data_IF_362074664025
#
_entry.id   IF_362074664025
#
_cell.length_a   1.000
_cell.length_b   1.000
_cell.length_c   1.000
_cell.angle_alpha   90.00
_cell.angle_beta   90.00
_cell.angle_gamma   90.00
#
_symmetry.space_group_name_H-M   'P 1'
#
loop_
_entity.id
_entity.type
_entity.pdbx_description
1 polymer ?
#
# COMPACT_ATOMS: atom_id res chain seq x y z
N UNK A 1 -14.05 36.37 4.72
CA UNK A 1 -13.19 35.34 5.08
C UNK A 1 -13.14 33.81 4.39
N UNK A 2 -12.00 33.64 4.02
CA UNK A 2 -12.34 32.33 3.07
C UNK A 2 -12.82 31.12 4.31
N UNK A 3 -14.16 30.95 3.62
CA UNK A 3 -14.98 29.88 4.34
C UNK A 3 -14.26 27.98 3.69
N UNK A 4 -14.61 27.59 4.92
CA UNK A 4 -14.12 26.22 4.29
C UNK A 4 -15.73 25.25 3.95
N UNK A 5 -14.88 24.41 2.92
CA UNK A 5 -15.88 24.23 2.37
C UNK A 5 -15.88 22.43 1.99
N UNK A 6 -16.94 21.70 2.09
CA UNK A 6 -17.04 20.33 1.94
C UNK A 6 -16.76 20.45 0.40
N UNK A 7 -15.76 19.18 0.53
CA UNK A 7 -15.58 18.46 -1.09
C UNK A 7 -15.86 16.66 -1.08
N UNK A 8 -16.54 15.94 -1.60
CA UNK A 8 -16.34 14.92 -2.13
C UNK A 8 -15.60 14.44 -3.44
N UNK A 9 -14.91 13.52 -3.89
CA UNK A 9 -13.80 13.33 -4.69
C UNK A 9 -13.74 11.81 -4.91
N UNK A 10 -13.66 11.64 -6.14
CA UNK A 10 -13.51 9.75 -6.33
C UNK A 10 -12.52 10.06 -6.94
N UNK A 11 -11.45 8.93 -6.84
CA UNK A 11 -10.12 8.95 -7.23
C UNK A 11 -10.54 7.21 -7.95
N UNK A 12 -9.82 6.82 -9.32
CA UNK A 12 -10.21 5.92 -9.83
C UNK A 12 -8.22 5.60 -10.52
N UNK A 13 -8.24 4.74 -10.74
CA UNK A 13 -6.82 3.77 -10.94
C UNK A 13 -6.96 2.41 -11.63
N UNK A 14 -6.75 2.04 -13.26
CA UNK A 14 -6.38 1.07 -13.32
C UNK A 14 -4.98 0.49 -13.83
N UNK A 15 -4.03 1.68 -14.18
CA UNK A 15 -2.71 1.51 -14.60
C UNK A 15 -1.44 1.24 -13.19
N UNK A 16 -0.67 -0.03 -13.82
CA UNK A 16 0.02 0.19 -12.91
C UNK A 16 0.25 -0.74 -11.67
N UNK A 17 0.98 0.30 -10.47
CA UNK A 17 0.54 -0.03 -8.79
C UNK A 17 -0.72 0.85 -8.81
N UNK A 18 -1.72 0.19 -8.75
CA UNK A 18 -3.34 1.21 -8.57
C UNK A 18 -3.47 1.57 -6.84
N UNK A 19 -3.08 0.66 -5.96
CA UNK A 19 -2.38 0.69 -4.71
C UNK A 19 -1.34 2.12 -4.38
N UNK A 20 -0.92 2.58 -4.69
CA UNK A 20 0.25 3.30 -4.74
C UNK A 20 0.27 4.65 -5.36
N UNK A 21 -1.08 4.02 -6.72
CA UNK A 21 -1.56 5.42 -7.11
C UNK A 21 -2.85 6.50 -6.38
N UNK A 22 -3.25 5.32 -5.82
CA UNK A 22 -4.06 5.99 -4.92
C UNK A 22 -3.75 6.51 -3.48
N UNK A 23 -3.00 5.79 -3.16
CA UNK A 23 -2.26 6.82 -1.84
C UNK A 23 -1.40 8.05 -1.59
N UNK A 24 -0.81 8.08 -3.29
CA UNK A 24 -0.18 9.21 -3.72
C UNK A 24 -0.82 10.23 -3.81
N UNK A 25 -2.14 10.07 -4.69
CA UNK A 25 -2.87 10.96 -4.95
C UNK A 25 -3.61 11.66 -3.39
N UNK A 26 -4.15 10.71 -2.30
CA UNK A 26 -3.96 11.05 -1.09
C UNK A 26 -2.96 11.90 -0.69
N UNK A 27 -1.75 11.47 -0.38
CA UNK A 27 -1.02 12.79 0.23
C UNK A 27 -0.77 13.78 -0.45
N UNK A 28 -1.36 13.95 -2.12
CA UNK A 28 -0.96 15.50 -2.54
C UNK A 28 -2.29 16.36 -2.30
N UNK A 29 -3.49 15.34 -2.53
CA UNK A 29 -4.53 16.35 -2.16
C UNK A 29 -4.34 16.99 -0.30
N UNK A 30 -4.00 16.48 0.16
CA UNK A 30 -3.50 16.84 1.53
C UNK A 30 -2.59 17.69 1.94
N UNK A 31 -1.37 17.93 0.84
CA UNK A 31 -0.44 18.80 0.63
C UNK A 31 -1.36 20.22 -0.49
N UNK A 32 -2.33 19.80 -1.12
CA UNK A 32 -3.09 21.00 -1.86
C UNK A 32 -3.99 22.07 -0.39
N UNK A 33 -4.28 21.07 0.68
CA UNK A 33 -4.99 21.94 1.47
C UNK A 33 -6.22 21.38 1.61
N UNK A 34 -6.20 20.52 1.20
CA UNK A 34 -7.47 19.75 1.58
C UNK A 34 -7.50 19.22 3.23
N UNK A 35 -8.78 20.08 3.90
CA UNK A 35 -8.26 18.66 5.63
C UNK A 35 -9.22 17.82 5.86
N UNK A 36 -9.23 17.20 6.92
CA UNK A 36 -10.23 16.37 7.19
C UNK A 36 -10.62 15.27 6.40
N UNK A 37 -9.41 15.13 5.69
CA UNK A 37 -9.57 13.88 4.79
C UNK A 37 -10.15 12.33 5.06
N UNK A 38 -11.15 11.97 4.80
CA UNK A 38 -11.45 10.59 5.21
C UNK A 38 -11.66 9.82 3.96
N UNK A 39 -10.99 8.70 3.77
CA UNK A 39 -11.67 7.84 2.61
C UNK A 39 -12.54 6.70 2.61
N UNK A 40 -13.24 6.20 1.26
CA UNK A 40 -13.58 4.88 1.68
C UNK A 40 -12.93 4.03 1.49
N UNK A 41 -13.70 2.36 1.84
CA UNK A 41 -12.29 1.13 1.11
C UNK A 41 -12.34 1.45 -0.27
N UNK A 42 -10.98 1.09 -0.55
CA UNK A 42 -10.92 1.06 -1.85
C UNK A 42 -11.81 0.15 -2.71
N UNK A 43 -12.58 0.05 -3.87
CA UNK A 43 -13.55 -1.23 -4.64
C UNK A 43 -12.77 -1.54 -6.12
N UNK A 44 -12.44 -2.41 -6.10
CA UNK A 44 -12.19 -3.17 -7.37
C UNK A 44 -13.06 -3.41 -8.44
N UNK A 45 -14.03 -2.92 -9.45
CA UNK A 45 -14.46 -3.07 -9.83
C UNK A 45 -14.63 -3.11 -11.80
N UNK A 46 -15.38 -4.02 -12.64
CA UNK A 46 -15.27 -4.09 -13.96
C UNK A 46 -15.14 -2.47 -14.74
N UNK A 47 -14.34 -2.50 -15.92
CA UNK A 47 -14.16 -1.10 -16.29
C UNK A 47 -15.81 -0.44 -16.94
N UNK A 48 -15.90 0.79 -16.54
CA UNK A 48 -17.02 1.61 -17.86
C UNK A 48 -16.07 1.50 -19.33
N UNK A 49 -16.70 0.92 -20.27
CA UNK A 49 -16.06 0.90 -21.43
C UNK A 49 -17.33 1.83 -22.08
N UNK A 50 -17.15 2.48 -23.00
CA UNK A 50 -17.05 3.04 -24.15
C UNK A 50 -17.69 1.60 -25.46
N UNK A 51 -18.82 1.89 -25.87
CA UNK A 51 -19.39 0.94 -27.02
C UNK A 51 -18.09 1.06 -28.21
N UNK A 52 -17.29 -0.13 -28.69
CA UNK A 52 -16.34 -0.06 -29.27
C UNK A 52 -15.23 0.16 -28.87
N UNK A 53 -14.38 0.27 -27.44
CA UNK A 53 -13.24 0.32 -26.82
C UNK A 53 -12.67 -0.44 -27.49
N UNK A 54 -11.13 -0.26 -27.08
CA UNK A 54 -10.57 -1.37 -27.14
C UNK A 54 -10.28 -2.65 -26.23
N UNK A 55 -9.92 -3.95 -26.27
CA UNK A 55 -10.41 -5.26 -25.41
C UNK A 55 -8.95 -4.44 -24.46
N UNK A 56 -8.32 -4.90 -24.30
CA UNK A 56 -6.93 -3.95 -23.95
C UNK A 56 -7.18 -2.59 -22.73
N UNK A 57 -8.51 -2.51 -23.33
CA UNK A 57 -8.75 -1.20 -21.79
C UNK A 57 -9.48 -1.94 -20.87
N UNK A 58 -9.79 -3.05 -20.75
CA UNK A 58 -10.92 -4.11 -19.87
C UNK A 58 -10.14 -4.49 -18.49
N UNK A 59 -9.41 -3.51 -18.39
CA UNK A 59 -8.98 -3.16 -17.05
C UNK A 59 -9.22 -2.85 -15.54
N UNK A 60 -9.71 -4.16 -14.74
CA UNK A 60 -10.39 -3.41 -13.64
C UNK A 60 -9.79 -2.45 -13.00
N UNK A 61 -10.57 -1.21 -12.33
CA UNK A 61 -10.43 0.06 -11.39
C UNK A 61 -10.41 -0.22 -10.38
N UNK A 62 -9.24 0.52 -9.55
CA UNK A 62 -9.40 0.97 -8.26
C UNK A 62 -10.40 1.95 -7.83
N UNK A 63 -11.55 1.69 -7.33
CA UNK A 63 -12.32 2.92 -7.13
C UNK A 63 -12.22 3.36 -5.55
N UNK A 64 -12.31 4.92 -4.99
CA UNK A 64 -12.39 4.80 -3.73
C UNK A 64 -12.81 6.62 -3.95
N UNK A 65 -13.78 6.68 -3.09
CA UNK A 65 -14.12 8.24 -2.42
C UNK A 65 -13.45 8.61 -1.37
N UNK A 66 -13.29 10.12 -1.72
CA UNK A 66 -12.85 11.01 -0.44
C UNK A 66 -13.31 11.80 -0.08
N UNK A 67 -13.86 12.49 1.64
CA UNK A 67 -14.18 13.78 1.49
C UNK A 67 -13.73 14.15 2.17
N UNK A 68 -13.99 15.27 2.39
CA UNK A 68 -12.63 16.84 3.33
C UNK A 68 -13.40 18.10 2.90
N UNK A 69 -12.46 19.25 3.22
CA UNK A 69 -12.81 20.32 3.73
C UNK A 69 -12.09 21.11 2.91
N UNK A 70 -11.94 21.76 1.97
CA UNK A 70 -11.22 23.12 1.14
C UNK A 70 -11.60 25.04 1.28
N UNK A 71 -10.41 25.62 1.40
CA UNK A 71 -10.71 26.56 0.76
C UNK A 71 -10.51 27.07 -0.57
N UNK A 72 -10.26 26.32 -1.47
CA UNK A 72 -9.99 26.09 -2.89
C UNK A 72 -11.32 26.86 -3.53
N UNK A 73 -11.49 27.66 -4.38
CA UNK A 73 -12.52 27.64 -5.36
C UNK A 73 -13.00 26.65 -6.29
N UNK A 74 -13.70 26.22 -6.47
CA UNK A 74 -14.16 24.84 -7.77
C UNK A 74 -13.19 24.96 -8.68
N UNK A 75 -13.23 26.22 -9.43
CA UNK A 75 -11.75 26.16 -10.31
C UNK A 75 -10.04 25.82 -10.21
N UNK A 76 -10.11 26.75 -8.40
CA UNK A 76 -8.39 26.29 -8.35
C UNK A 76 -8.86 25.25 -7.74
N UNK A 77 -8.89 24.36 -6.99
CA UNK A 77 -9.57 22.67 -6.94
C UNK A 77 -9.33 21.87 -7.92
N UNK A 78 -9.95 22.30 -9.41
CA UNK A 78 -9.95 21.49 -11.27
C UNK A 78 -8.53 21.29 -10.89
N UNK A 79 -8.13 22.51 -11.05
CA UNK A 79 -6.41 23.12 -11.45
C UNK A 79 -5.74 22.44 -11.09
N UNK A 80 -5.51 22.24 -9.42
CA UNK A 80 -4.60 21.26 -8.41
C UNK A 80 -5.09 19.97 -8.95
N UNK A 81 -6.18 19.66 -8.83
CA UNK A 81 -6.58 17.99 -9.44
C UNK A 81 -5.45 17.82 -10.49
N UNK A 82 -5.54 18.78 -11.79
CA UNK A 82 -5.30 18.15 -12.83
C UNK A 82 -3.40 18.38 -12.56
N UNK A 83 -3.02 18.97 -12.07
CA UNK A 83 -1.66 18.88 -11.71
C UNK A 83 -1.01 17.98 -11.05
N UNK A 84 -2.01 17.17 -9.98
CA UNK A 84 -1.89 16.13 -9.08
C UNK A 84 -1.93 15.18 -10.13
N UNK A 85 -2.73 15.06 -10.79
CA UNK A 85 -2.97 13.80 -12.19
C UNK A 85 -1.46 14.03 -13.51
N UNK A 86 -1.47 15.13 -13.39
CA UNK A 86 -0.01 15.41 -14.37
C UNK A 86 1.01 14.60 -14.25
N UNK A 87 0.95 14.85 -12.68
CA UNK A 87 2.80 13.95 -11.65
C UNK A 87 2.28 12.72 -12.12
N UNK A 88 1.47 12.27 -12.45
CA UNK A 88 1.58 10.19 -12.43
C UNK A 88 2.08 10.10 -14.01
N UNK A 89 1.43 10.60 -14.81
CA UNK A 89 2.36 10.66 -16.34
C UNK A 89 0.85 10.51 -17.15
N UNK A 90 -0.13 10.79 -16.54
CA UNK A 90 -1.21 11.14 -17.77
C UNK A 90 -1.19 11.01 -19.44
N UNK A 91 -1.14 10.41 -19.55
CA UNK A 91 -1.69 10.89 -21.33
C UNK A 91 -2.71 11.71 -21.75
N UNK A 92 -3.16 12.74 -21.39
CA UNK A 92 -4.10 13.66 -22.17
C UNK A 92 -4.92 13.39 -23.30
N UNK A 93 -4.05 12.65 -24.08
CA UNK A 93 -4.44 12.21 -25.62
C UNK A 93 -5.22 11.65 -25.36
N UNK A 94 -5.42 10.32 -24.97
CA UNK A 94 -6.58 8.99 -24.91
C UNK A 94 -7.57 9.26 -23.93
N UNK A 95 -8.36 10.37 -24.24
CA UNK A 95 -9.82 10.25 -23.84
C UNK A 95 -10.77 8.52 -23.89
N UNK A 96 -10.86 9.04 -22.38
CA UNK A 96 -11.40 7.28 -21.98
C UNK A 96 -10.19 5.95 -21.84
N UNK A 97 -9.05 6.26 -22.03
CA UNK A 97 -8.37 5.46 -21.95
C UNK A 97 -7.70 5.45 -20.52
N UNK A 98 -6.73 3.87 -20.11
CA UNK A 98 -6.40 3.27 -19.21
C UNK A 98 -5.51 4.36 -18.55
N UNK A 99 -5.37 5.27 -17.20
CA UNK A 99 -4.89 5.60 -16.71
C UNK A 99 -4.13 5.33 -15.38
N UNK A 100 -3.53 5.89 -14.66
CA UNK A 100 -2.46 5.69 -13.49
C UNK A 100 -3.28 6.33 -12.58
N UNK A 101 -3.86 8.02 -12.82
CA UNK A 101 -4.65 7.83 -11.72
C UNK A 101 -5.91 8.76 -12.31
N UNK A 102 -7.09 9.42 -11.73
CA UNK A 102 -8.45 10.07 -12.64
C UNK A 102 -8.79 10.50 -11.05
N UNK A 103 -9.13 11.50 -11.06
CA UNK A 103 -9.63 12.75 -9.76
C UNK A 103 -11.32 13.11 -10.22
N UNK A 104 -12.23 13.24 -10.10
CA UNK A 104 -13.63 13.69 -10.17
C UNK A 104 -14.01 14.16 -9.16
N UNK A 105 -14.17 15.50 -9.07
CA UNK A 105 -15.64 16.34 -7.80
C UNK A 105 -16.78 15.76 -8.47
N UNK A 106 -17.17 15.30 -7.15
CA UNK A 106 -18.64 14.32 -7.09
C UNK A 106 -19.28 15.52 -6.14
N UNK A 107 -19.10 16.31 -5.40
CA UNK A 107 -19.86 17.63 -4.52
C UNK A 107 -18.65 18.20 -4.21
N UNK A 108 -19.65 19.64 -3.90
CA UNK A 108 -18.43 21.00 -3.31
C UNK A 108 -19.71 21.51 -2.49
N UNK A 109 -19.12 22.29 -1.14
CA UNK A 109 -20.11 23.08 -0.84
C UNK A 109 -21.14 22.87 0.15
N UNK A 110 -22.36 23.55 -0.01
CA UNK A 110 -23.92 22.72 1.02
C UNK A 110 -24.25 21.92 0.14
N UNK A 111 -25.22 21.14 0.45
CA UNK A 111 -26.62 20.78 -0.56
C UNK A 111 -27.07 21.27 -1.25
N UNK A 112 -26.82 22.56 -1.53
CA UNK A 112 -27.92 23.48 -2.53
C UNK A 112 -26.62 23.86 -3.92
N UNK A 113 -25.81 23.99 -3.17
CA UNK A 113 -24.32 24.03 -4.04
C UNK A 113 -24.57 23.97 -5.28
N UNK A 114 -24.56 24.12 -6.75
CA UNK A 114 -24.40 24.14 -7.79
C UNK A 114 -23.70 25.04 -9.03
N UNK A 115 -22.61 24.26 -9.51
CA UNK A 115 -21.58 25.00 -10.13
C UNK A 115 -21.27 24.25 -11.50
N UNK A 116 -21.12 25.33 -12.68
CA UNK A 116 -20.78 24.61 -14.25
C UNK A 116 -20.35 25.83 -14.62
N UNK A 117 -18.91 24.77 -15.28
CA UNK A 117 -17.95 25.50 -16.28
C UNK A 117 -17.59 24.84 -17.42
N UNK A 118 -17.64 24.92 -18.79
CA UNK A 118 -16.44 24.20 -19.54
C UNK A 118 -15.47 22.91 -19.06
N UNK A 119 -14.83 23.62 -17.67
CA UNK A 119 -14.12 22.20 -16.99
C UNK A 119 -14.81 21.40 -16.28
N UNK A 120 -15.89 21.70 -15.86
CA UNK A 120 -16.33 20.71 -14.87
C UNK A 120 -18.23 21.25 -14.17
N UNK A 121 -18.71 20.02 -13.89
CA UNK A 121 -20.73 20.60 -13.37
C UNK A 121 -20.19 19.43 -12.27
N UNK A 122 -20.92 20.25 -11.39
CA UNK A 122 -20.95 19.64 -9.96
C UNK A 122 -22.83 20.45 -9.45
N UNK A 123 -23.05 18.95 -9.05
CA UNK A 123 -22.89 17.91 -8.51
C UNK A 123 -22.27 17.18 -10.15
N UNK A 124 -21.34 16.18 -9.95
CA UNK A 124 -20.96 15.48 -11.28
C UNK A 124 -21.84 14.26 -12.07
N UNK A 125 -22.17 14.57 -13.27
CA UNK A 125 -23.44 14.66 -13.74
C UNK A 125 -23.78 13.03 -13.48
N UNK A 126 -23.11 12.43 -13.95
CA UNK A 126 -23.01 10.42 -13.77
C UNK A 126 -22.78 10.01 -12.73
N UNK A 127 -23.25 10.83 -11.58
CA UNK A 127 -22.68 9.86 -9.92
C UNK A 127 -24.24 9.24 -10.09
N UNK A 128 -25.31 9.27 -10.44
CA UNK A 128 -26.35 7.96 -10.08
C UNK A 128 -26.00 6.88 -11.10
N UNK A 129 -25.41 6.99 -12.48
CA UNK A 129 -24.77 6.18 -12.88
C UNK A 129 -24.22 5.05 -12.52
N UNK A 130 -23.37 5.25 -11.16
CA UNK A 130 -22.14 4.35 -10.35
C UNK A 130 -22.44 4.03 -9.26
N UNK A 131 -22.80 2.64 -9.09
CA UNK A 131 -23.79 2.15 -7.87
C UNK A 131 -22.68 1.92 -6.89
N UNK A 132 -21.24 1.98 -7.55
CA UNK A 132 -20.15 2.24 -6.12
C UNK A 132 -19.58 2.92 -5.80
N UNK A 133 -20.41 3.84 -6.40
CA UNK A 133 -19.67 5.63 -6.03
C UNK A 133 -20.62 5.61 -4.78
N UNK A 134 -21.74 5.98 -5.25
CA UNK A 134 -23.15 6.02 -4.26
C UNK A 134 -22.93 5.10 -2.75
N UNK A 135 -22.64 3.59 -3.11
CA UNK A 135 -22.23 3.25 -1.69
C UNK A 135 -20.86 3.57 -1.41
N UNK A 136 -20.19 4.13 -1.39
CA UNK A 136 -18.40 4.53 -1.08
C UNK A 136 -19.48 5.26 -0.16
N UNK A 137 -20.26 6.58 -0.91
CA UNK A 137 -20.30 8.04 -0.22
C UNK A 137 -21.45 8.03 0.70
N UNK A 138 -22.13 6.63 0.88
CA UNK A 138 -23.07 6.17 1.56
C UNK A 138 -22.04 5.90 2.84
N UNK A 139 -21.20 5.30 2.70
CA UNK A 139 -20.41 4.89 4.08
C UNK A 139 -19.96 5.55 4.46
N UNK A 140 -19.01 6.92 4.46
CA UNK A 140 -18.36 7.73 4.42
C UNK A 140 -19.80 9.33 5.38
N UNK A 141 -20.84 9.80 4.21
CA UNK A 141 -21.50 10.92 4.96
C UNK A 141 -23.28 10.06 4.03
N UNK A 142 -23.80 8.96 5.29
CA UNK A 142 -25.35 8.65 4.73
C UNK A 142 -26.72 9.60 4.61
N UNK A 143 -25.76 10.54 5.72
CA UNK A 143 -27.25 11.34 5.85
C UNK A 143 -27.35 12.69 4.90
N UNK A 144 -25.81 13.15 4.14
CA UNK A 144 -25.99 14.29 3.21
C UNK A 144 -27.23 13.93 2.10
N UNK A 145 -27.72 15.13 1.70
CA UNK A 145 -29.22 14.71 0.43
C UNK A 145 -28.13 15.38 -0.88
N UNK A 146 -28.35 14.30 -1.59
CA UNK A 146 -28.34 14.91 -2.98
C UNK A 146 -29.53 15.71 -3.31
N UNK A 147 -29.13 17.08 -3.87
CA UNK A 147 -30.23 17.68 -4.78
C UNK A 147 -29.45 18.20 -6.31
N UNK A 148 -30.06 17.56 -7.21
CA UNK A 148 -30.19 17.79 -8.33
C UNK A 148 -32.08 18.22 -8.91
N UNK A 149 -32.05 19.71 -9.44
CA UNK A 149 -33.15 19.77 -10.22
C UNK A 149 -33.78 19.09 -11.23
N UNK A 150 -35.20 18.38 -11.07
CA UNK A 150 -35.23 17.80 -11.97
C UNK A 150 -35.02 15.99 -11.83
N UNK A 151 -34.34 15.79 -10.62
CA UNK A 151 -33.67 14.18 -10.72
C UNK A 151 -35.15 13.66 -9.54
N UNK A 152 -35.32 12.45 -10.16
CA UNK A 152 -36.36 11.85 -9.35
C UNK A 152 -35.71 11.47 -8.03
N UNK A 153 -34.69 11.79 -7.65
CA UNK A 153 -33.13 11.13 -6.51
C UNK A 153 -33.29 12.44 -5.55
N UNK A 154 -34.05 13.76 -6.22
CA UNK A 154 -33.89 15.28 -5.60
C UNK A 154 -34.19 15.12 -3.96
N UNK A 155 -33.46 15.42 -3.26
CA UNK A 155 -33.71 15.63 -1.32
C UNK A 155 -33.47 14.54 -1.19
N UNK A 156 -32.85 13.26 -1.88
CA UNK A 156 -32.70 11.51 -1.34
C UNK A 156 -31.35 12.02 0.06
N UNK A 157 -31.61 11.29 0.91
CA UNK A 157 -30.08 10.94 1.28
C UNK A 157 -29.31 10.32 0.77
N UNK A 158 -27.81 9.72 0.60
CA UNK A 158 -26.80 9.00 0.12
C UNK A 158 -27.36 7.70 0.44
N UNK A 159 -27.50 7.21 1.72
CA UNK A 159 -28.14 6.19 2.09
C UNK A 159 -29.20 5.41 1.33
N UNK A 160 -30.43 6.45 1.33
CA UNK A 160 -31.44 6.04 0.05
C UNK A 160 -30.93 6.13 -1.26
N UNK A 161 -29.96 7.23 -1.68
CA UNK A 161 -29.28 6.37 -2.89
C UNK A 161 -28.75 4.88 -2.88
N UNK A 162 -27.51 4.58 -2.56
CA UNK A 162 -27.20 3.16 -2.31
C UNK A 162 -27.99 2.21 -2.09
N UNK A 163 -29.68 2.69 -1.76
CA UNK A 163 -30.16 1.46 -1.50
C UNK A 163 -31.27 1.56 -2.82
N UNK A 164 -31.50 2.68 -3.27
CA UNK A 164 -32.44 2.83 -4.48
C UNK A 164 -31.39 1.91 -5.67
N UNK A 165 -29.88 2.26 -5.79
CA UNK A 165 -29.16 1.93 -6.60
C UNK A 165 -28.01 0.80 -5.95
N UNK A 166 -28.30 -0.05 -5.27
CA UNK A 166 -27.61 -1.16 -4.71
C UNK A 166 -26.11 -1.42 -5.64
N UNK A 167 -25.26 -1.36 -5.19
CA UNK A 167 -24.01 -2.06 -5.55
C UNK A 167 -24.13 -3.46 -6.13
N UNK A 168 -23.81 -4.49 -7.03
CA UNK A 168 -24.28 -5.56 -6.97
C UNK A 168 -22.66 -6.55 -7.22
N UNK A 169 -22.92 -8.02 -6.97
CA UNK A 169 -21.68 -8.71 -6.58
C UNK A 169 -20.73 -8.49 -8.14
N UNK A 170 -21.49 -8.45 -9.25
CA UNK A 170 -21.28 -8.70 -10.91
C UNK A 170 -19.92 -7.13 -10.85
N UNK A 171 -20.02 -6.43 -10.19
CA UNK A 171 -19.38 -4.73 -10.26
C UNK A 171 -18.26 -4.65 -9.59
N UNK A 172 -18.86 -5.55 -8.20
CA UNK A 172 -17.26 -5.28 -7.47
C UNK A 172 -16.70 -6.67 -7.69
N UNK A 173 -15.87 -6.67 -7.49
CA UNK A 173 -14.43 -7.78 -7.98
C UNK A 173 -13.79 -7.73 -6.79
N UNK A 174 -13.56 -6.57 -5.22
CA UNK A 174 -12.69 -6.92 -4.99
C UNK A 174 -12.83 -5.74 -3.85
N UNK A 175 -12.09 -6.05 -2.72
CA UNK A 175 -12.17 -4.24 -1.42
C UNK A 175 -11.05 -4.46 -0.98
N UNK A 176 -10.81 -3.84 -0.31
CA UNK A 176 -9.26 -3.57 -0.21
C UNK A 176 -9.36 -2.28 1.02
N UNK A 177 -8.51 -2.07 1.86
CA UNK A 177 -8.18 -1.18 3.04
C UNK A 177 -7.46 -0.06 2.34
N UNK A 178 -7.95 1.79 2.72
CA UNK A 178 -7.74 2.53 1.82
C UNK A 178 -6.02 3.02 2.39
N UNK A 179 -5.69 2.42 3.46
CA UNK A 179 -4.69 3.58 4.39
C UNK A 179 -3.69 2.68 4.17
N UNK A 180 -3.38 0.98 4.36
CA UNK A 180 -2.47 0.21 4.88
C UNK A 180 -2.46 -0.89 3.65
N UNK A 181 -1.10 -0.36 2.92
CA UNK A 181 -0.73 -1.58 1.90
C UNK A 181 0.12 -2.80 2.72
N UNK A 182 -0.42 -3.80 1.73
CA UNK A 182 -0.07 -5.34 1.81
C UNK A 182 0.91 -5.69 1.03
N UNK A 183 2.70 -6.06 1.70
CA UNK A 183 3.64 -6.99 1.01
C UNK A 183 3.42 -7.98 1.31
N UNK A 184 3.22 -8.95 0.14
CA UNK A 184 3.37 -9.95 0.35
C UNK A 184 4.73 -11.05 0.00
N UNK A 185 4.99 -12.41 1.38
CA UNK A 185 6.58 -12.67 1.52
C UNK A 185 6.44 -14.06 0.16
N UNK A 186 7.64 -14.14 -0.75
CA UNK A 186 7.85 -14.81 -1.06
C UNK A 186 9.51 -15.31 -0.76
N UNK A 187 9.12 -16.32 -0.17
CA UNK A 187 10.39 -17.28 0.40
C UNK A 187 11.51 -17.72 -0.89
N UNK A 188 12.15 -17.63 -1.25
CA UNK A 188 12.78 -18.72 -2.92
C UNK A 188 14.08 -19.94 -1.45
N UNK A 189 13.71 -20.72 -1.61
CA UNK A 189 14.48 -21.63 -0.63
C UNK A 189 14.97 -22.75 -1.48
N UNK A 190 16.16 -23.47 -1.50
CA UNK A 190 16.51 -24.72 -1.94
C UNK A 190 15.73 -25.92 -1.35
N UNK A 191 15.07 -26.52 -2.11
CA UNK A 191 14.21 -28.16 -1.96
C UNK A 191 14.99 -28.88 -3.17
N UNK A 192 16.09 -29.34 -3.24
CA UNK A 192 16.84 -29.94 -4.16
C UNK A 192 17.56 -29.89 -5.55
N UNK A 193 18.73 -29.89 -5.15
CA UNK A 193 19.75 -29.62 -5.66
C UNK A 193 19.60 -30.89 -7.56
N UNK A 194 19.53 -30.55 -8.24
CA UNK A 194 19.17 -30.56 -9.93
C UNK A 194 19.00 -29.74 -10.56
N UNK A 195 19.94 -29.13 -11.61
CA UNK A 195 19.91 -28.15 -12.81
C UNK A 195 18.12 -27.72 -13.34
N UNK A 196 17.94 -28.81 -13.41
CA UNK A 196 16.08 -29.25 -13.83
C UNK A 196 15.18 -28.58 -12.58
N UNK A 197 15.67 -28.24 -11.70
CA UNK A 197 15.04 -28.46 -10.37
C UNK A 197 14.95 -26.64 -9.98
N UNK A 198 16.20 -26.03 -10.30
CA UNK A 198 15.65 -24.14 -9.99
C UNK A 198 15.11 -23.48 -11.08
N UNK A 199 14.76 -24.52 -12.26
CA UNK A 199 13.73 -23.80 -12.78
C UNK A 199 11.93 -23.97 -12.50
N UNK A 200 12.48 -25.34 -11.88
CA UNK A 200 11.00 -25.50 -11.50
C UNK A 200 10.92 -24.77 -10.09
N UNK A 201 11.85 -24.30 -9.20
CA UNK A 201 11.25 -23.80 -8.14
C UNK A 201 11.12 -22.39 -8.47
N UNK A 202 12.01 -21.70 -9.41
CA UNK A 202 12.05 -19.84 -10.24
C UNK A 202 10.41 -20.05 -10.45
N UNK A 203 10.10 -21.05 -11.22
CA UNK A 203 8.37 -21.03 -11.90
C UNK A 203 7.63 -21.23 -10.61
N UNK A 204 7.58 -21.84 -10.02
CA UNK A 204 6.87 -22.04 -8.28
C UNK A 204 7.04 -20.65 -7.59
N UNK A 205 7.99 -19.66 -7.30
CA UNK A 205 8.57 -18.79 -6.54
C UNK A 205 7.59 -17.55 -7.50
N UNK A 206 8.05 -17.67 -8.99
CA UNK A 206 6.83 -16.65 -9.80
C UNK A 206 5.81 -17.22 -9.65
N UNK A 207 4.97 -17.74 -9.79
CA UNK A 207 3.81 -18.45 -9.82
C UNK A 207 3.06 -18.18 -8.23
N UNK A 208 3.72 -18.19 -7.27
CA UNK A 208 3.75 -17.69 -5.54
C UNK A 208 3.35 -16.10 -5.71
N UNK A 209 4.53 -15.43 -6.68
CA UNK A 209 4.32 -14.30 -5.97
C UNK A 209 3.35 -13.74 -7.13
N UNK A 210 2.91 -13.91 -8.35
CA UNK A 210 1.62 -13.71 -9.42
C UNK A 210 -0.06 -14.03 -8.19
N UNK A 211 -0.06 -15.11 -7.58
CA UNK A 211 -1.08 -15.60 -6.93
C UNK A 211 -1.11 -14.65 -5.68
N UNK A 212 -0.33 -14.14 -4.92
CA UNK A 212 0.20 -12.97 -3.86
C UNK A 212 -0.46 -11.97 -4.15
N UNK A 213 0.29 -11.27 -5.48
CA UNK A 213 -0.51 -9.77 -6.04
C UNK A 213 -2.23 -10.01 -6.41
N UNK A 214 -2.23 -11.10 -6.80
CA UNK A 214 -4.36 -11.57 -7.65
C UNK A 214 -4.42 -11.52 -5.93
N UNK A 215 -4.41 -12.34 -5.00
CA UNK A 215 -5.11 -11.97 -3.46
C UNK A 215 -5.15 -10.51 -3.45
N UNK A 216 -4.32 -9.35 -3.59
CA UNK A 216 -3.80 -7.93 -3.07
C UNK A 216 -3.06 -7.44 -2.20
N UNK A 217 -1.88 -8.33 -2.48
CA UNK A 217 -0.55 -7.81 -2.70
C UNK A 217 -0.05 -6.31 -3.16
N UNK A 218 0.09 -5.45 -2.56
CA UNK A 218 0.58 -4.25 -3.52
C UNK A 218 2.38 -4.27 -3.72
N UNK A 219 2.81 -5.22 -3.06
CA UNK A 219 3.91 -5.38 -2.73
C UNK A 219 4.53 -6.71 -2.95
N UNK A 220 5.09 -7.22 -3.69
CA UNK A 220 5.81 -8.56 -3.54
C UNK A 220 7.58 -8.80 -3.01
N UNK A 221 7.75 -9.34 -1.72
CA UNK A 221 9.26 -9.05 -1.64
C UNK A 221 9.60 -10.60 -1.52
N UNK A 222 10.78 -10.56 -1.95
CA UNK A 222 11.47 -11.68 -2.59
C UNK A 222 12.71 -12.21 -1.93
N UNK A 223 12.71 -13.15 -1.04
CA UNK A 223 14.05 -13.17 -0.16
C UNK A 223 14.80 -14.51 -0.77
N UNK A 224 15.87 -14.84 -1.19
CA UNK A 224 16.81 -15.62 -1.72
C UNK A 224 17.62 -16.29 -0.80
N UNK A 225 18.13 -15.39 0.30
CA UNK A 225 18.32 -15.70 1.36
C UNK A 225 17.45 -16.54 2.76
N UNK A 226 18.22 -17.17 3.27
CA UNK A 226 17.63 -18.12 4.36
C UNK A 226 17.93 -17.22 5.82
N UNK A 227 16.94 -16.16 6.01
CA UNK A 227 17.13 -15.56 7.42
C UNK A 227 16.65 -16.13 8.52
N UNK A 228 16.44 -17.81 8.67
CA UNK A 228 16.06 -18.41 9.38
C UNK A 228 16.88 -18.29 10.88
N UNK A 229 16.76 -18.30 11.92
CA UNK A 229 18.24 -18.09 12.98
C UNK A 229 18.40 -19.47 13.20
N UNK A 230 17.93 -20.93 12.35
CA UNK A 230 19.05 -21.92 12.23
C UNK A 230 20.06 -21.92 11.24
N UNK A 231 20.10 -20.99 10.52
CA UNK A 231 20.57 -21.15 9.51
C UNK A 231 22.09 -20.85 9.78
N UNK A 232 23.18 -21.57 9.58
CA UNK A 232 24.77 -21.19 10.08
C UNK A 232 25.46 -20.60 8.68
N UNK A 233 25.40 -20.39 7.88
CA UNK A 233 25.92 -20.21 6.69
C UNK A 233 24.96 -19.48 6.06
N UNK A 234 25.07 -17.87 5.79
CA UNK A 234 24.19 -17.25 4.63
C UNK A 234 24.70 -17.20 3.22
N UNK A 235 25.44 -18.13 3.27
CA UNK A 235 26.19 -18.39 1.45
C UNK A 235 26.48 -17.24 0.80
N UNK A 236 27.29 -17.32 -0.24
CA UNK A 236 28.04 -16.35 -1.46
C UNK A 236 27.02 -15.56 -1.95
N UNK A 237 27.49 -14.45 -2.25
CA UNK A 237 26.75 -13.44 -3.44
C UNK A 237 26.50 -14.50 -4.57
N UNK A 238 26.85 -15.20 -5.17
CA UNK A 238 26.89 -15.98 -6.34
C UNK A 238 25.58 -16.92 -6.14
N UNK A 239 25.67 -17.39 -4.48
CA UNK A 239 24.62 -18.76 -4.82
C UNK A 239 23.36 -17.68 -4.15
N UNK A 240 23.11 -16.75 -3.51
CA UNK A 240 21.78 -16.12 -3.60
C UNK A 240 20.87 -15.59 -5.06
N UNK A 241 21.96 -14.82 -5.90
CA UNK A 241 21.83 -14.18 -6.92
C UNK A 241 21.02 -15.65 -8.20
N UNK A 242 21.67 -16.86 -8.00
CA UNK A 242 21.71 -18.20 -8.93
C UNK A 242 20.54 -18.65 -8.32
N UNK A 243 19.54 -18.37 -7.24
CA UNK A 243 18.48 -18.39 -6.92
C UNK A 243 17.28 -16.89 -7.32
N UNK A 244 18.48 -16.29 -7.08
CA UNK A 244 16.87 -14.78 -7.49
C UNK A 244 16.65 -14.67 -8.65
N UNK A 245 18.05 -14.82 -9.55
CA UNK A 245 18.21 -14.23 -10.98
C UNK A 245 16.81 -14.53 -12.17
N UNK A 246 16.80 -16.15 -11.75
CA UNK A 246 15.97 -16.82 -12.47
C UNK A 246 14.38 -16.43 -11.92
N UNK A 247 13.93 -16.05 -10.89
CA UNK A 247 12.23 -16.29 -10.97
C UNK A 247 12.50 -14.39 -11.25
N UNK A 248 13.76 -12.99 -11.36
CA UNK A 248 13.17 -12.30 -11.36
C UNK A 248 13.05 -12.21 -13.48
N UNK A 249 14.09 -12.83 -13.85
CA UNK A 249 13.73 -13.36 -15.66
C UNK A 249 12.35 -13.49 -15.70
N UNK A 250 11.74 -14.72 -15.30
CA UNK A 250 10.45 -15.29 -15.12
C UNK A 250 9.78 -13.64 -14.84
N UNK A 251 9.67 -13.65 -14.01
CA UNK A 251 8.51 -11.93 -13.67
C UNK A 251 8.65 -10.62 -14.44
N UNK A 252 9.84 -11.01 -14.82
CA UNK A 252 10.30 -9.76 -16.01
C UNK A 252 8.81 -10.05 -17.35
N UNK A 253 9.61 -11.13 -17.24
CA UNK A 253 8.62 -11.96 -18.82
C UNK A 253 7.02 -11.68 -18.37
N UNK A 254 6.66 -12.32 -17.55
CA UNK A 254 5.27 -12.14 -17.11
C UNK A 254 4.55 -11.01 -16.94
N UNK A 255 5.56 -9.82 -15.94
CA UNK A 255 4.91 -8.28 -15.91
C UNK A 255 5.10 -7.13 -16.63
N UNK A 256 6.76 -7.78 -17.72
CA UNK A 256 6.42 -6.91 -18.71
C UNK A 256 5.60 -6.45 -19.60
N UNK A 257 5.01 -6.61 -20.02
CA UNK A 257 3.48 -6.68 -21.15
C UNK A 257 2.34 -6.36 -19.93
N UNK A 258 2.55 -6.54 -18.81
CA UNK A 258 1.29 -6.08 -17.67
C UNK A 258 1.01 -4.93 -17.67
N UNK A 259 -0.64 -4.64 -17.81
CA UNK A 259 -0.55 -2.97 -17.35
C UNK A 259 -0.86 -2.89 -16.46
N UNK A 260 -1.02 -4.14 -14.81
CA UNK A 260 -1.02 -3.80 -13.58
C UNK A 260 -0.11 -4.88 -13.29
N UNK A 261 1.05 -4.86 -12.27
CA UNK A 261 1.76 -5.49 -11.26
C UNK A 261 2.18 -4.70 -10.00
N UNK A 262 2.69 -5.60 -8.66
CA UNK A 262 3.07 -4.80 -8.13
C UNK A 262 4.43 -4.11 -8.20
N UNK A 263 4.43 -3.97 -6.94
CA UNK A 263 6.08 -3.35 -6.65
C UNK A 263 6.61 -4.53 -6.19
N UNK A 264 8.05 -4.86 -6.62
CA UNK A 264 8.93 -5.63 -6.17
C UNK A 264 9.94 -4.78 -5.28
N UNK A 265 10.02 -5.45 -4.30
CA UNK A 265 11.12 -5.45 -2.94
C UNK A 265 12.29 -6.79 -3.10
N UNK A 266 13.43 -6.38 -2.66
CA UNK A 266 14.27 -7.82 -2.71
C UNK A 266 14.87 -7.42 -1.08
N UNK A 267 14.83 -8.88 -0.65
CA UNK A 267 15.15 -8.67 1.11
C UNK A 267 16.38 -9.55 0.74
N UNK A 268 17.40 -8.40 0.87
CA UNK A 268 18.91 -8.74 1.11
C UNK A 268 19.59 -7.34 2.09
N UNK A 269 20.89 -7.69 2.42
CA UNK A 269 21.63 -6.90 3.06
C UNK A 269 23.06 -6.84 2.10
N UNK A 270 22.89 -7.27 0.77
CA UNK A 270 24.45 -7.31 0.20
C UNK A 270 24.13 -6.30 -1.02
N UNK A 271 24.75 -5.21 -0.98
CA UNK A 271 24.50 -4.39 -2.13
C UNK A 271 24.82 -4.69 -3.41
N UNK A 272 25.46 -5.53 -3.98
CA UNK A 272 25.86 -6.22 -5.25
C UNK A 272 24.37 -7.35 -6.11
N UNK A 273 23.73 -7.24 -4.85
CA UNK A 273 22.43 -7.94 -5.74
C UNK A 273 21.80 -7.43 -5.73
N UNK A 274 21.32 -5.77 -5.44
CA UNK A 274 20.50 -4.96 -5.76
C UNK A 274 20.82 -4.55 -7.05
N UNK A 275 22.34 -4.31 -7.34
CA UNK A 275 22.94 -3.58 -8.30
C UNK A 275 22.71 -4.82 -9.62
N UNK A 276 22.68 -5.91 -9.91
CA UNK A 276 22.27 -7.02 -10.17
C UNK A 276 20.94 -6.87 -10.79
N UNK A 277 20.18 -7.18 -9.70
CA UNK A 277 18.70 -6.84 -9.74
C UNK A 277 18.06 -5.66 -10.49
N UNK A 278 18.33 -4.88 -10.38
CA UNK A 278 17.92 -3.45 -10.80
C UNK A 278 18.18 -3.65 -12.33
N UNK A 279 18.89 -4.26 -12.89
CA UNK A 279 19.50 -4.89 -14.81
C UNK A 279 18.86 -5.93 -14.92
N UNK A 280 17.74 -6.62 -14.33
CA UNK A 280 17.09 -7.81 -14.94
C UNK A 280 16.00 -7.36 -14.81
N UNK A 281 15.23 -6.95 -13.64
CA UNK A 281 13.73 -6.39 -13.22
C UNK A 281 13.60 -4.74 -12.55
N UNK A 282 12.45 -4.11 -12.74
CA UNK A 282 12.65 -2.62 -12.11
C UNK A 282 12.25 -2.41 -11.03
N UNK A 283 12.98 -3.75 -10.03
CA UNK A 283 12.46 -3.25 -8.52
C UNK A 283 12.14 -1.80 -7.91
N UNK A 284 11.23 -1.79 -6.92
CA UNK A 284 11.20 -0.41 -6.32
C UNK A 284 11.34 -0.28 -5.09
N UNK A 285 11.62 -1.36 -4.26
CA UNK A 285 12.39 -1.76 -2.94
C UNK A 285 13.68 -2.08 -2.61
N UNK A 286 14.09 -1.85 -1.85
CA UNK A 286 15.35 -2.87 -0.95
C UNK A 286 14.54 -2.86 0.41
N UNK A 287 14.88 -4.23 1.02
CA UNK A 287 14.42 -5.03 2.14
C UNK A 287 15.54 -5.18 2.60
N UNK A 288 16.48 -4.62 3.67
CA UNK A 288 17.29 -4.52 4.56
C UNK A 288 17.50 -4.39 6.24
N UNK A 289 17.64 -6.10 6.42
CA UNK A 289 17.33 -6.63 7.40
C UNK A 289 18.11 -6.30 8.49
N UNK A 290 19.25 -5.44 7.92
CA UNK A 290 20.36 -5.68 8.92
C UNK A 290 20.51 -3.88 9.60
N UNK A 291 19.17 -3.34 8.92
CA UNK A 291 19.46 -2.06 9.47
C UNK A 291 19.53 -0.91 8.13
N UNK A 292 20.19 -1.29 7.31
CA UNK A 292 20.68 -0.37 5.59
C UNK A 292 22.10 -0.12 6.31
N UNK A 293 22.55 -0.01 5.14
CA UNK A 293 24.03 0.52 5.11
C UNK A 293 24.03 1.50 4.80
N UNK A 294 25.92 2.87 4.66
CA UNK A 294 25.05 3.78 3.94
C UNK A 294 25.28 3.06 2.39
N UNK A 295 25.90 2.66 2.01
CA UNK A 295 25.92 1.74 0.47
C UNK A 295 24.63 1.86 0.11
N UNK A 296 23.80 0.90 0.81
CA UNK A 296 22.54 0.52 0.73
C UNK A 296 21.66 1.74 0.16
N UNK A 297 22.22 2.97 1.19
CA UNK A 297 20.94 4.25 0.73
C UNK A 297 21.68 4.98 -0.07
N UNK A 298 23.15 5.24 -0.47
CA UNK A 298 23.63 5.65 -2.09
C UNK A 298 22.64 4.64 -3.09
N UNK A 299 22.62 3.31 -3.33
CA UNK A 299 21.98 2.30 -4.32
C UNK A 299 20.47 3.04 -3.91
N UNK A 300 20.08 3.34 -3.38
CA UNK A 300 18.34 3.65 -2.72
C UNK A 300 18.39 5.10 -3.96
N UNK A 301 19.13 5.90 -3.14
CA UNK A 301 18.81 7.19 -3.85
C UNK A 301 19.14 7.26 -5.62
N UNK A 302 20.38 6.84 -5.40
CA UNK A 302 21.00 6.31 -7.33
C UNK A 302 19.79 5.98 -7.95
N UNK A 303 19.40 4.75 -7.42
CA UNK A 303 17.89 4.40 -8.85
C UNK A 303 16.88 4.41 -8.31
N UNK A 304 16.05 5.51 -7.31
CA UNK A 304 15.25 6.00 -6.96
C UNK A 304 14.51 5.10 -6.30
N UNK A 305 14.57 3.94 -5.24
CA UNK A 305 14.31 3.23 -4.45
C UNK A 305 13.78 2.90 -3.58
N UNK A 306 13.05 2.71 -2.58
CA UNK A 306 12.41 2.62 -1.39
C UNK A 306 13.99 1.73 -0.50
N UNK A 307 14.07 2.48 0.49
CA UNK A 307 14.91 1.38 1.27
C UNK A 307 14.25 1.04 2.96
N UNK A 308 13.75 -0.27 2.68
CA UNK A 308 13.15 -0.60 4.01
C UNK A 308 14.14 -1.28 4.99
N UNK A 309 13.94 -0.65 6.39
CA UNK A 309 15.23 -0.70 7.33
C UNK A 309 14.85 -1.65 8.39
N UNK A 310 15.15 -2.85 8.80
CA UNK A 310 14.62 -3.90 9.74
C UNK A 310 15.83 -3.21 11.19
N UNK A 311 15.11 -2.90 12.19
CA UNK A 311 16.32 -3.24 13.46
C UNK A 311 16.30 -5.06 13.36
N UNK A 312 17.52 -5.06 13.90
CA UNK A 312 18.10 -5.85 14.56
C UNK A 312 19.12 -6.24 15.83
N UNK A 313 18.98 -6.92 16.79
CA UNK A 313 20.08 -6.77 18.06
C UNK A 313 21.46 -8.09 17.01
N UNK A 314 21.02 -8.47 16.89
CA UNK A 314 22.56 -9.44 15.95
C UNK A 314 21.84 -10.00 14.68
N UNK A 315 23.03 -9.91 13.42
CA UNK A 315 22.80 -10.52 12.01
C UNK A 315 24.05 -12.26 12.55
N UNK A 316 23.74 -13.22 12.59
CA UNK A 316 22.28 -13.52 12.24
C UNK A 316 21.24 -13.71 13.93
N UNK A 317 20.26 -13.80 13.81
CA UNK A 317 19.17 -13.16 15.16
C UNK A 317 19.38 -14.41 15.91
N UNK A 318 19.77 -13.22 17.44
CA UNK A 318 20.55 -14.36 18.28
C UNK A 318 19.36 -14.08 19.74
N UNK A 319 18.53 -15.53 19.90
CA UNK A 319 17.34 -15.46 20.81
C UNK A 319 17.65 -14.71 22.75
N UNK A 320 19.39 -15.04 22.94
CA UNK A 320 19.58 -14.16 23.73
C UNK A 320 20.04 -13.01 23.97
N UNK A 321 20.32 -12.07 22.97
CA UNK A 321 21.27 -11.07 22.88
C UNK A 321 19.27 -9.80 22.08
N UNK A 322 18.33 -9.78 23.09
CA UNK A 322 17.58 -8.96 23.25
C UNK A 322 17.80 -7.23 23.67
N UNK A 323 16.60 -6.47 23.75
CA UNK A 323 16.39 -5.41 23.81
C UNK A 323 17.24 -5.16 25.28
N UNK A 324 17.54 -3.24 26.17
CA UNK A 324 17.72 -3.69 27.46
C UNK A 324 15.98 -3.59 27.90
N UNK A 325 16.20 -4.26 29.02
CA UNK A 325 14.91 -4.64 30.36
C UNK A 325 14.43 -3.29 30.76
N UNK A 326 16.25 -2.22 31.16
CA UNK A 326 15.56 -1.06 32.07
C UNK A 326 14.82 0.21 31.68
N UNK A 327 15.00 0.24 29.94
CA UNK A 327 14.33 1.29 28.68
C UNK A 327 12.97 0.67 28.42
N UNK A 328 12.44 1.76 28.28
CA UNK A 328 11.15 1.36 27.32
C UNK A 328 11.90 0.45 25.51
N UNK A 329 11.30 -0.27 24.99
CA UNK A 329 11.54 -1.03 23.97
C UNK A 329 11.26 0.61 22.78
N UNK A 330 10.21 1.51 22.58
CA UNK A 330 9.92 2.38 21.76
C UNK A 330 10.76 3.01 22.25
N UNK A 331 11.31 3.59 22.85
CA UNK A 331 12.37 4.58 23.40
C UNK A 331 13.94 4.44 22.86
N UNK A 332 14.30 3.08 22.85
CA UNK A 332 15.17 2.52 22.02
C UNK A 332 14.79 1.88 20.96
N UNK A 333 13.93 1.97 20.40
CA UNK A 333 13.34 1.97 18.48
C UNK A 333 13.93 3.07 17.91
N UNK A 334 12.84 4.27 18.16
CA UNK A 334 12.66 5.47 17.98
C UNK A 334 14.13 6.33 17.74
N UNK A 335 15.13 6.18 19.45
CA UNK A 335 16.48 6.42 19.28
C UNK A 335 17.57 6.02 18.10
N UNK A 336 17.35 4.54 17.64
CA UNK A 336 17.70 3.56 16.91
C UNK A 336 17.40 4.23 15.47
N UNK A 337 15.59 4.73 15.39
CA UNK A 337 15.35 4.80 13.86
C UNK A 337 16.31 6.17 13.54
N UNK A 338 16.15 7.77 14.39
CA UNK A 338 16.29 8.54 14.25
C UNK A 338 17.40 8.83 13.94
N UNK A 339 18.57 7.83 14.65
CA UNK A 339 19.90 7.53 13.94
C UNK A 339 20.21 7.36 12.58
N UNK A 340 19.26 6.09 12.26
CA UNK A 340 19.48 6.22 11.35
C UNK A 340 19.23 7.24 9.71
N UNK A 341 17.80 7.64 10.18
CA UNK A 341 17.49 8.44 9.64
C UNK A 341 18.15 9.97 9.26
N UNK A 342 19.36 10.07 9.94
CA UNK A 342 19.76 11.22 10.64
C UNK A 342 21.51 10.62 9.22
N UNK A 343 21.88 9.44 9.50
CA UNK A 343 22.61 8.94 8.42
C UNK A 343 22.25 9.32 6.76
N UNK A 344 21.25 8.52 6.70
CA UNK A 344 20.68 8.66 5.58
C UNK A 344 20.48 9.78 4.71
N UNK A 345 19.83 10.91 5.32
CA UNK A 345 19.89 12.38 5.37
C UNK A 345 21.08 13.14 4.92
N UNK A 346 22.41 12.58 5.19
CA UNK A 346 23.49 13.78 4.92
C UNK A 346 23.76 12.44 3.88
N UNK A 347 23.53 11.77 2.95
CA UNK A 347 23.91 10.84 1.50
C UNK A 347 22.94 11.38 0.89
N UNK A 348 22.02 11.84 1.49
CA UNK A 348 20.71 13.22 0.52
C UNK A 348 19.48 12.25 0.31
N UNK A 349 19.11 10.93 0.97
CA UNK A 349 18.08 10.18 0.95
C UNK A 349 16.88 10.94 1.36
N UNK A 350 15.51 10.91 0.63
CA UNK A 350 14.44 12.07 1.01
C UNK A 350 14.02 10.92 2.38
N UNK A 351 14.36 10.71 3.16
CA UNK A 351 13.81 9.90 4.67
C UNK A 351 12.47 10.03 5.13
N UNK A 352 11.64 10.75 4.59
CA UNK A 352 9.88 11.60 4.24
C UNK A 352 9.12 10.59 3.91
N UNK A 353 9.63 9.88 2.41
CA UNK A 353 9.21 8.74 1.91
C UNK A 353 10.36 7.51 1.30
N UNK A 354 11.16 7.65 0.97
CA UNK A 354 12.23 6.67 0.52
C UNK A 354 12.72 5.83 1.60
N UNK A 355 12.90 6.40 2.89
CA UNK A 355 12.80 5.56 3.69
C UNK A 355 11.63 4.65 4.62
N UNK A 356 11.74 3.27 4.98
CA UNK A 356 10.68 2.84 5.88
C UNK A 356 11.12 2.24 6.90
N UNK A 357 10.72 2.70 8.24
CA UNK A 357 11.20 1.72 9.54
C UNK A 357 10.37 0.88 9.31
N UNK A 358 10.91 -0.42 10.12
CA UNK A 358 10.51 -1.34 10.67
C UNK A 358 11.18 -1.73 12.25
N UNK A 359 10.38 -1.46 13.00
CA UNK A 359 10.91 -2.07 14.60
C UNK A 359 11.42 -3.42 14.56
N UNK A 360 11.42 -4.19 14.06
CA UNK A 360 11.98 -5.71 13.82
C UNK A 360 11.15 -6.62 14.49
N UNK A 361 10.07 -6.86 14.34
CA UNK A 361 9.00 -7.80 15.19
C UNK A 361 10.09 -9.35 15.49
N UNK A 362 10.23 -9.81 16.29
CA UNK A 362 10.94 -11.06 16.33
C UNK A 362 12.72 -11.40 16.34
N UNK A 363 12.72 -9.98 16.01
CA UNK A 363 14.38 -9.77 16.13
C UNK A 363 15.15 -9.13 16.99
N UNK A 364 14.97 -9.55 18.20
CA UNK A 364 16.02 -9.54 19.30
C UNK A 364 15.07 -8.59 19.92
N UNK A 365 13.93 -9.37 20.55
CA UNK A 365 13.27 -8.71 21.25
C UNK A 365 12.17 -9.51 21.82
N UNK A 366 11.63 -9.62 22.91
CA UNK A 366 11.16 -10.72 23.27
C UNK A 366 9.51 -10.29 22.97
N UNK A 367 8.48 -11.56 23.57
CA UNK A 367 7.36 -11.49 23.28
C UNK A 367 6.91 -10.55 23.73
N UNK A 368 6.68 -9.71 24.90
CA UNK A 368 6.42 -8.43 25.41
C UNK A 368 7.09 -7.60 25.04
N UNK A 369 8.20 -7.45 24.43
CA UNK A 369 8.57 -6.22 24.10
C UNK A 369 8.01 -5.86 22.56
N UNK A 370 8.02 -6.92 21.77
CA UNK A 370 7.28 -7.34 20.48
C UNK A 370 5.69 -6.62 20.34
N UNK A 371 5.10 -6.63 21.72
CA UNK A 371 3.97 -6.39 21.43
C UNK A 371 3.53 -4.83 22.00
N UNK A 372 4.69 -4.53 22.43
CA UNK A 372 4.69 -2.76 23.26
C UNK A 372 5.39 -2.25 22.09
N UNK A 373 5.40 -2.79 20.77
CA UNK A 373 6.70 -1.70 19.66
C UNK A 373 5.52 -2.05 18.65
N UNK A 374 4.35 -2.45 18.64
CA UNK A 374 3.29 -2.79 17.90
C UNK A 374 2.12 -1.90 18.15
N UNK A 375 1.86 -1.64 19.30
CA UNK A 375 1.06 -0.45 20.11
C UNK A 375 1.59 0.42 19.48
N UNK A 376 3.43 1.04 20.04
CA UNK A 376 3.87 2.13 19.72
C UNK A 376 3.90 2.92 18.22
N UNK A 377 3.25 1.99 17.21
CA UNK A 377 3.38 2.32 15.57
C UNK A 377 3.07 4.08 15.45
N UNK A 378 1.86 4.54 16.50
CA UNK A 378 1.90 5.80 15.96
C UNK A 378 2.64 7.01 16.60
N UNK A 379 3.36 6.62 18.10
CA UNK A 379 4.67 7.13 18.09
C UNK A 379 5.94 6.95 17.02
N UNK A 380 6.14 5.73 16.24
CA UNK A 380 7.10 5.85 15.48
C UNK A 380 6.72 6.89 13.65
N UNK A 381 5.19 7.16 13.61
CA UNK A 381 5.10 7.64 12.40
C UNK A 381 5.26 9.03 12.68
N UNK A 382 5.24 9.35 13.72
CA UNK A 382 5.18 10.94 14.41
C UNK A 382 6.35 11.45 15.03
N UNK A 383 7.10 10.63 14.98
CA UNK A 383 8.37 11.24 15.48
C UNK A 383 9.69 11.21 14.65
N UNK A 384 9.17 10.18 13.68
CA UNK A 384 10.54 9.35 13.01
C UNK A 384 10.02 10.54 11.36
N UNK A 385 8.80 10.53 11.39
CA UNK A 385 8.50 10.85 10.04
C UNK A 385 8.46 10.96 8.70
N UNK A 386 8.47 9.09 8.79
CA UNK A 386 8.71 8.43 8.26
C UNK A 386 7.70 7.03 8.19
N UNK A 387 7.24 6.93 6.78
CA UNK A 387 6.54 5.40 6.91
C UNK A 387 6.94 4.59 7.46
N UNK A 388 5.92 3.46 8.07
CA UNK A 388 5.91 2.47 8.84
C UNK A 388 5.61 1.06 8.98
N UNK A 389 6.78 0.22 8.92
CA UNK A 389 6.23 -1.53 7.94
C UNK A 389 6.41 -1.91 9.58
N UNK A 390 5.23 -3.32 9.78
CA UNK A 390 5.52 -4.39 10.47
C UNK A 390 5.31 -5.86 10.08
N UNK A 391 6.10 -6.30 10.18
CA UNK A 391 6.73 -7.74 9.71
C UNK A 391 6.50 -8.57 11.16
N UNK A 392 4.79 -8.85 11.70
CA UNK A 392 4.35 -9.66 12.47
C UNK A 392 3.97 -11.68 12.20
N UNK A 393 3.70 -11.48 11.33
CA UNK A 393 3.25 -12.58 10.41
C UNK A 393 3.58 -13.82 11.01
N UNK A 394 3.35 -14.82 11.40
CA UNK A 394 3.26 -15.87 12.00
C UNK A 394 4.75 -15.88 13.30
N UNK A 395 4.80 -14.69 13.96
CA UNK A 395 5.94 -14.62 14.87
C UNK A 395 5.80 -15.03 16.03
N UNK A 396 6.94 -15.57 16.66
CA UNK A 396 7.02 -16.38 18.12
C UNK A 396 6.39 -15.63 19.03
N UNK A 397 6.16 -14.26 18.77
CA UNK A 397 5.87 -13.43 19.87
C UNK A 397 4.23 -13.78 19.78
N UNK A 398 3.22 -13.91 19.07
CA UNK A 398 1.98 -14.51 19.25
C UNK A 398 1.82 -15.74 20.05
N UNK A 399 2.66 -16.68 20.34
CA UNK A 399 2.39 -17.34 20.93
C UNK A 399 1.67 -17.63 22.72
N UNK A 400 2.07 -16.52 23.03
CA UNK A 400 1.44 -15.81 24.27
C UNK A 400 -0.16 -15.70 23.85
N UNK A 401 -0.63 -15.55 22.59
CA UNK A 401 -2.23 -15.53 22.25
C UNK A 401 -2.71 -16.40 21.91
N UNK A 402 -2.28 -17.63 21.89
CA UNK A 402 -2.89 -18.71 21.32
C UNK A 402 -2.03 -20.04 21.51
N UNK A 403 -2.19 -20.99 21.00
CA UNK A 403 -1.99 -22.69 21.39
C UNK A 403 -1.65 -23.47 20.60
N UNK A 404 -0.83 -22.91 19.19
CA UNK A 404 -0.48 -23.69 18.00
C UNK A 404 0.79 -23.53 17.65
N UNK A 405 1.13 -24.31 16.33
CA UNK A 405 2.36 -24.38 15.94
C UNK A 405 2.29 -22.78 14.71
N UNK A 406 3.12 -22.38 14.25
CA UNK A 406 3.05 -20.95 13.89
C UNK A 406 2.92 -20.74 12.64
N UNK A 407 2.51 -22.02 11.59
CA UNK A 407 1.48 -22.00 10.68
C UNK A 407 -0.59 -21.94 10.63
N UNK A 408 -0.63 -21.97 12.24
CA UNK A 408 -2.09 -21.85 12.91
C UNK A 408 -2.16 -20.57 13.07
N UNK A 409 -1.13 -19.43 12.77
CA UNK A 409 -1.01 -18.11 13.62
C UNK A 409 -1.67 -17.02 12.42
N UNK A 410 -2.60 -17.41 11.74
CA UNK A 410 -2.93 -16.31 10.57
C UNK A 410 -4.09 -15.89 10.96
N UNK A 411 -4.85 -16.30 12.31
CA UNK A 411 -6.08 -15.12 12.81
C UNK A 411 -5.54 -14.43 14.08
N UNK A 412 -4.24 -14.25 14.62
CA UNK A 412 -3.67 -13.52 15.58
C UNK A 412 -2.85 -12.40 14.90
N UNK A 413 -2.52 -13.40 13.57
CA UNK A 413 -1.92 -12.03 12.80
C UNK A 413 -2.70 -10.95 12.46
N UNK A 414 -3.87 -11.65 11.47
CA UNK A 414 -5.29 -10.94 10.94
C UNK A 414 -5.46 -9.82 12.42
N UNK A 415 -5.91 -10.42 13.51
CA UNK A 415 -6.62 -9.63 14.51
C UNK A 415 -5.36 -8.14 14.93
N UNK A 416 -4.06 -8.84 14.86
CA UNK A 416 -2.69 -7.96 14.82
C UNK A 416 -3.30 -6.91 14.18
N UNK A 417 -3.13 -6.79 12.27
CA UNK A 417 -2.99 -6.43 11.85
C UNK A 417 -4.32 -5.29 11.56
N UNK A 418 -5.15 -5.87 11.97
CA UNK A 418 -6.61 -4.82 12.27
C UNK A 418 -6.41 -3.70 13.47
N UNK A 419 -5.90 -4.22 14.33
CA UNK A 419 -5.42 -3.12 15.67
C UNK A 419 -3.80 -2.61 15.02
N UNK A 420 -2.88 -2.48 14.05
CA UNK A 420 -2.07 -1.87 13.67
C UNK A 420 -3.02 -0.80 12.36
N UNK A 421 -3.44 -1.40 11.71
CA UNK A 421 -4.16 -0.69 10.48
C UNK A 421 -4.69 0.85 11.30
N UNK A 422 -5.58 0.46 12.64
CA UNK A 422 -6.62 1.36 13.11
C UNK A 422 -5.49 1.90 13.82
N UNK A 423 -4.23 2.02 14.22
CA UNK A 423 -3.01 2.36 14.59
C UNK A 423 -2.27 3.17 13.22
N UNK A 424 -2.66 3.13 12.11
CA UNK A 424 -2.14 4.12 10.70
C UNK A 424 -0.83 3.42 10.68
N UNK A 425 -0.60 2.40 10.77
CA UNK A 425 0.58 1.58 10.27
C UNK A 425 0.47 1.93 8.54
N UNK A 426 1.55 2.28 8.22
CA UNK A 426 1.51 2.36 6.44
C UNK A 426 1.80 1.05 5.71
N UNK A 427 2.52 0.02 6.48
CA UNK A 427 2.91 -1.10 5.52
C UNK A 427 2.51 -2.23 6.34
N UNK A 428 2.32 -3.65 6.25
CA UNK A 428 2.01 -5.26 6.58
C UNK A 428 3.03 -6.19 6.18
N UNK A 429 3.78 -6.37 6.77
CA UNK A 429 4.56 -7.43 5.76
C UNK A 429 4.10 -9.36 6.66
N UNK A 430 2.98 -9.97 5.11
CA UNK A 430 2.28 -10.92 5.74
C UNK A 430 2.48 -12.19 4.43
N UNK A 431 2.17 -13.70 5.47
CA UNK A 431 2.12 -14.54 4.32
C UNK A 431 0.61 -14.88 4.12
N UNK A 432 -0.43 -14.75 4.85
CA UNK A 432 -1.57 -14.93 4.48
C UNK A 432 -2.19 -13.34 4.22
N UNK A 433 -2.39 -12.93 2.69
CA UNK A 433 -2.54 -12.11 1.90
C UNK A 433 -4.08 -11.80 1.43
N UNK A 434 -5.14 -12.68 1.22
CA UNK A 434 -6.39 -12.48 1.01
C UNK A 434 -6.86 -12.10 2.89
N UNK A 435 -6.54 -12.91 3.40
CA UNK A 435 -7.19 -12.97 5.01
C UNK A 435 -6.88 -11.55 5.61
N UNK A 436 -5.88 -11.31 5.14
CA UNK A 436 -5.45 -9.98 5.65
C UNK A 436 -5.90 -8.28 4.98
N UNK A 437 -6.20 -8.82 3.73
CA UNK A 437 -7.03 -7.61 2.57
C UNK A 437 -8.34 -7.84 3.00
N UNK A 438 -9.42 -8.70 3.16
CA UNK A 438 -10.76 -8.72 3.70
C UNK A 438 -10.47 -8.19 5.39
N UNK A 439 -10.20 -8.81 6.02
CA UNK A 439 -10.02 -7.89 7.17
C UNK A 439 -9.62 -6.76 7.22
N UNK A 440 -8.83 -5.97 6.68
CA UNK A 440 -8.72 -4.52 6.26
C UNK A 440 -9.69 -4.16 5.90
N UNK A 441 -10.48 -3.98 4.54
CA UNK A 441 -11.39 -3.84 4.30
C UNK A 441 -12.45 -3.62 4.91
N UNK A 442 -13.10 -4.94 5.75
CA UNK A 442 -13.92 -4.45 6.44
C UNK A 442 -13.74 -3.58 7.54
N UNK A 443 -12.64 -3.09 8.36
CA UNK A 443 -12.41 -2.72 9.44
C UNK A 443 -12.52 -1.62 8.80
N UNK A 444 -11.79 -0.64 7.45
CA UNK A 444 -12.15 0.93 6.68
C UNK A 444 -13.71 0.67 6.65
N UNK A 445 -14.35 0.07 6.48
CA UNK A 445 -15.56 0.27 5.59
C UNK A 445 -16.33 1.96 6.14
N UNK A 446 -16.62 2.25 7.47
CA UNK A 446 -17.02 3.18 7.89
C UNK A 446 -15.82 3.96 7.65
N UNK A 447 -15.35 4.62 6.87
CA UNK A 447 -14.24 5.92 6.13
C UNK A 447 -12.77 5.93 7.62
N UNK A 448 -11.83 5.59 7.04
CA UNK A 448 -10.91 6.04 7.63
C UNK A 448 -10.16 7.24 7.08
N UNK A 449 -9.53 8.13 8.60
CA UNK A 449 -8.45 9.36 8.45
C UNK A 449 -7.52 8.65 7.92
N UNK A 450 -6.71 10.05 6.77
CA UNK A 450 -5.58 9.05 5.61
C UNK A 450 -4.80 10.15 6.06
#
# INVERSE_FOLDING_TARGET
MTSWNFVCLSLGSNLGNRHEHIRRAYASLKKAGIRNLKSSVILETKALLLEGAPKEWDLPYFNSVVIGETQLSPDELIEEIKMIESRFGQDASLKWGPRPIDIDVLFYGDEAFSYHSDKCTIPHPKVLERPFILSMMASLCPYRRFRLEGSSCNGKTFAELAAIYPLTEEEALGSFGSATQIMGIVNITDNSISDTGLFLEASRAAAHAERLFAEGASIIDLGAQATNPRVKDLGSVEQEWERLEPVLRLLAERWGAAQQCPDVSIDTFRPEIIRRAVEVFPIRWINDVSGGSLEMAHLAKEFGLRLLINHSCSLPPRPDCVLSYEESPIEQMLRWGESQLEQFAQVGLDTSWQVVFDPGIGFGKTPVQSMLLMDGVKQFKRVLECPVLIGHSRKSCLSMLGRFNSDDRDWETIGCSVSLHDRGVDYLRVHQVEGNRRALAAAAWAGMFV
#
